data_IF_004453806486
#
_entry.id   IF_004453806486
#
_cell.length_a   1.000
_cell.length_b   1.000
_cell.length_c   1.000
_cell.angle_alpha   90.00
_cell.angle_beta   90.00
_cell.angle_gamma   90.00
#
_symmetry.space_group_name_H-M   'P 1'
#
loop_
_entity.id
_entity.type
_entity.pdbx_description
1 polymer ?
#
# COMPACT_ATOMS: atom_id res chain seq x y z
N UNK A 1 -17.21 29.31 29.06
CA UNK A 1 -17.14 27.28 28.00
C UNK A 1 -16.05 27.84 26.66
N UNK A 2 -15.55 26.80 26.02
CA UNK A 2 -14.74 26.81 25.22
C UNK A 2 -15.17 25.77 23.66
N UNK A 3 -15.14 26.25 22.83
CA UNK A 3 -15.59 25.57 21.41
C UNK A 3 -14.57 25.20 21.05
N UNK A 4 -14.49 23.65 20.54
CA UNK A 4 -13.01 23.10 19.69
C UNK A 4 -13.43 22.36 18.65
N UNK A 5 -12.67 22.28 17.33
CA UNK A 5 -13.20 21.69 16.06
C UNK A 5 -11.96 21.24 15.56
N UNK A 6 -11.79 20.23 15.51
CA UNK A 6 -10.14 19.28 14.91
C UNK A 6 -11.03 18.46 13.32
N UNK A 7 -9.33 18.32 12.79
CA UNK A 7 -9.69 17.84 11.89
C UNK A 7 -8.19 17.34 11.47
N UNK A 8 -8.24 15.80 10.87
CA UNK A 8 -6.57 15.10 11.29
C UNK A 8 -6.45 14.78 10.08
N UNK A 9 -5.88 15.18 8.69
CA UNK A 9 -5.35 14.20 8.12
C UNK A 9 -4.29 13.07 8.16
N UNK A 10 -4.73 12.02 8.23
CA UNK A 10 -3.37 10.89 8.04
C UNK A 10 -1.90 11.35 7.04
N UNK A 11 -0.89 10.94 7.49
CA UNK A 11 0.23 10.52 7.01
C UNK A 11 0.07 10.09 5.45
N UNK A 12 -0.31 10.71 4.19
CA UNK A 12 0.37 10.35 2.77
C UNK A 12 1.95 10.32 2.35
N UNK A 13 3.00 9.28 2.61
CA UNK A 13 4.24 9.41 2.66
C UNK A 13 4.68 10.59 1.20
N UNK A 14 4.17 10.04 0.12
CA UNK A 14 4.54 10.68 -1.38
C UNK A 14 4.20 12.25 -1.43
N UNK A 15 2.73 12.39 -0.51
CA UNK A 15 2.05 13.80 -0.83
C UNK A 15 2.46 14.66 0.18
N UNK A 16 2.01 14.12 1.64
CA UNK A 16 1.85 15.29 3.09
C UNK A 16 2.33 14.68 4.62
N UNK A 17 3.10 15.16 5.40
CA UNK A 17 2.67 14.38 6.79
C UNK A 17 1.29 14.07 7.05
N UNK A 18 2.15 13.91 8.47
CA UNK A 18 0.51 13.74 9.54
C UNK A 18 0.43 14.83 9.79
N UNK A 19 -1.20 15.77 9.58
CA UNK A 19 -1.73 17.19 9.89
C UNK A 19 -2.56 16.42 10.77
N UNK A 20 -2.65 17.33 11.69
CA UNK A 20 -3.40 17.96 12.91
C UNK A 20 -4.04 19.53 12.79
N UNK A 21 -4.84 19.77 12.24
CA UNK A 21 -5.08 21.16 12.14
C UNK A 21 -6.64 21.51 13.00
N UNK A 22 -6.62 22.14 14.09
CA UNK A 22 -7.57 22.60 14.87
C UNK A 22 -7.72 24.09 15.15
N UNK A 23 -8.74 24.37 15.99
CA UNK A 23 -9.47 25.85 16.32
C UNK A 23 -9.97 25.58 18.03
N UNK A 24 -9.42 26.53 18.90
CA UNK A 24 -10.25 26.30 20.24
C UNK A 24 -10.38 27.64 20.09
N UNK A 25 -12.10 28.39 19.88
CA UNK A 25 -12.87 29.31 20.23
C UNK A 25 -13.19 29.00 21.99
N UNK A 26 -12.67 30.29 22.54
CA UNK A 26 -13.21 30.58 23.54
C UNK A 26 -14.35 31.61 23.71
N UNK A 27 -15.82 30.72 24.52
CA UNK A 27 -17.13 31.58 24.30
C UNK A 27 -17.66 30.53 24.41
N UNK A 28 -19.71 31.20 24.50
CA UNK A 28 -20.25 30.14 25.02
C UNK A 28 -20.45 30.21 23.29
N UNK A 29 -21.48 28.95 23.42
CA UNK A 29 -21.99 28.36 22.05
C UNK A 29 -23.56 28.97 21.62
N UNK A 30 -23.66 29.20 20.08
CA UNK A 30 -24.72 29.93 19.70
C UNK A 30 -26.26 28.95 20.20
N UNK A 31 -27.38 29.23 20.16
CA UNK A 31 -28.55 28.40 20.70
C UNK A 31 -28.38 27.14 19.67
N UNK A 32 -27.61 27.36 18.46
CA UNK A 32 -27.66 26.13 17.75
C UNK A 32 -26.16 24.95 17.71
N UNK A 33 -25.53 24.76 18.95
CA UNK A 33 -24.36 24.57 18.89
C UNK A 33 -23.28 24.80 18.53
N UNK A 34 -23.59 25.89 17.56
CA UNK A 34 -22.20 26.24 16.67
C UNK A 34 -20.91 27.00 17.64
N UNK A 35 -19.97 26.97 16.88
CA UNK A 35 -18.88 27.81 18.22
C UNK A 35 -19.01 29.64 17.39
N UNK A 36 -18.86 30.18 18.63
CA UNK A 36 -19.04 31.46 17.80
C UNK A 36 -17.90 31.99 16.63
N UNK A 37 -18.91 32.63 15.71
CA UNK A 37 -17.69 33.18 15.23
C UNK A 37 -16.35 34.43 15.46
N UNK A 38 -16.65 35.14 16.68
CA UNK A 38 -16.18 36.35 16.63
C UNK A 38 -15.38 36.30 18.35
N UNK A 39 -15.22 35.50 18.52
CA UNK A 39 -14.49 35.02 19.43
C UNK A 39 -13.01 35.04 19.76
N UNK A 40 -12.27 34.90 20.81
CA UNK A 40 -11.01 34.52 20.91
C UNK A 40 -10.91 33.61 20.31
N UNK A 41 -9.57 33.27 19.71
CA UNK A 41 -9.55 31.63 19.04
C UNK A 41 -8.09 31.51 19.11
N UNK A 42 -7.57 30.71 18.89
CA UNK A 42 -6.56 29.74 19.18
C UNK A 42 -5.97 28.82 17.79
N UNK A 43 -5.63 28.72 16.77
CA UNK A 43 -5.41 27.78 15.53
C UNK A 43 -4.45 27.31 15.93
N UNK A 44 -4.36 25.91 15.65
CA UNK A 44 -3.02 25.39 15.82
C UNK A 44 -2.85 24.28 14.44
N UNK A 45 -1.61 24.36 13.95
CA UNK A 45 -1.34 23.32 13.14
C UNK A 45 -0.11 22.27 13.40
N UNK A 46 -0.80 21.34 14.04
CA UNK A 46 0.61 20.47 14.45
C UNK A 46 0.90 19.21 13.00
N UNK A 47 2.09 19.30 12.83
CA UNK A 47 2.48 18.46 11.50
C UNK A 47 3.35 17.46 12.13
N UNK A 48 3.71 15.87 11.53
CA UNK A 48 4.78 15.12 12.06
C UNK A 48 4.41 14.50 10.72
N UNK A 49 6.09 14.36 10.52
CA UNK A 49 6.68 13.51 9.36
C UNK A 49 7.95 13.05 9.54
N UNK A 50 8.56 12.83 8.06
CA UNK A 50 9.71 12.34 7.72
C UNK A 50 10.31 13.72 7.06
N UNK A 51 11.64 13.67 7.30
CA UNK A 51 12.72 15.25 7.31
C UNK A 51 12.67 15.43 5.36
N UNK A 52 12.59 16.91 5.74
CA UNK A 52 12.79 17.51 4.33
C UNK A 52 13.65 16.90 3.24
N UNK A 53 14.92 16.39 3.48
CA UNK A 53 16.07 15.64 2.78
C UNK A 53 15.10 14.58 2.08
N UNK A 54 14.47 13.77 3.04
CA UNK A 54 13.25 12.29 2.67
C UNK A 54 12.35 12.70 1.87
N UNK A 55 11.53 13.93 2.13
CA UNK A 55 10.75 14.25 1.09
C UNK A 55 10.88 14.65 0.15
N UNK A 56 11.97 15.73 -0.19
CA UNK A 56 12.68 16.06 -1.31
C UNK A 56 13.04 14.97 -2.18
N UNK A 57 13.52 14.11 -1.68
CA UNK A 57 14.08 12.79 -2.38
C UNK A 57 12.56 11.86 -3.12
N UNK A 58 11.56 11.72 -2.16
CA UNK A 58 10.35 10.92 -2.32
C UNK A 58 10.06 11.37 -3.72
N UNK A 59 10.04 12.91 -3.92
CA UNK A 59 9.43 14.32 -4.84
C UNK A 59 10.70 14.08 -6.14
N UNK A 60 11.71 13.56 -5.92
CA UNK A 60 12.88 13.90 -7.12
C UNK A 60 12.40 12.66 -7.87
N UNK A 61 13.03 12.84 -9.42
CA UNK A 61 13.15 11.35 -10.76
C UNK A 61 14.28 10.29 -10.19
N UNK A 62 15.24 10.64 -8.56
CA UNK A 62 16.53 9.59 -8.62
C UNK A 62 15.55 8.40 -8.80
N UNK A 63 16.28 7.86 -9.24
CA UNK A 63 15.96 6.04 -9.54
C UNK A 63 15.99 5.20 -8.54
N UNK A 64 17.08 5.48 -7.29
CA UNK A 64 17.13 4.24 -6.22
C UNK A 64 17.68 4.75 -5.47
N UNK A 65 16.66 4.01 -4.09
CA UNK A 65 17.26 4.06 -2.65
C UNK A 65 18.50 3.85 -2.15
N UNK A 66 19.12 2.58 -3.15
CA UNK A 66 20.19 1.40 -2.89
C UNK A 66 20.08 1.13 -4.55
N UNK A 67 21.10 1.39 -5.25
CA UNK A 67 21.55 0.99 -6.75
C UNK A 67 21.76 -0.20 -7.21
N UNK A 68 20.06 -0.86 -7.14
CA UNK A 68 20.17 -2.42 -7.06
C UNK A 68 18.87 -2.64 -7.54
N UNK A 69 18.40 -3.27 -8.69
CA UNK A 69 16.94 -3.72 -9.52
C UNK A 69 16.16 -3.50 -8.55
N UNK A 70 16.34 -4.89 -6.91
CA UNK A 70 15.52 -5.43 -6.38
C UNK A 70 14.95 -4.62 -5.53
N UNK A 71 15.52 -3.08 -5.26
CA UNK A 71 14.75 -2.59 -4.14
C UNK A 71 14.59 -1.41 -4.83
N UNK A 72 14.19 -0.84 -5.41
CA UNK A 72 13.45 0.53 -6.02
C UNK A 72 13.12 1.60 -5.16
N UNK A 73 12.70 2.63 -5.29
CA UNK A 73 12.00 3.76 -4.51
C UNK A 73 10.46 3.65 -4.69
N UNK A 74 10.07 2.70 -5.82
CA UNK A 74 8.39 2.80 -5.71
C UNK A 74 8.44 1.60 -4.77
N UNK A 75 8.70 1.05 -4.30
CA UNK A 75 8.20 0.31 -3.10
C UNK A 75 7.86 0.76 -1.76
N UNK A 76 8.05 2.03 -1.46
CA UNK A 76 7.89 3.07 -0.65
C UNK A 76 6.27 3.12 -0.48
N UNK A 77 5.53 2.86 -1.56
CA UNK A 77 4.30 2.97 -2.11
C UNK A 77 2.80 2.50 -1.02
N UNK A 78 3.69 1.02 -0.90
CA UNK A 78 3.18 -0.24 -0.22
C UNK A 78 2.97 -0.06 1.33
N UNK A 79 2.38 -0.62 1.73
CA UNK A 79 1.53 -0.97 3.39
C UNK A 79 1.59 -2.03 4.06
N UNK A 80 2.45 -2.98 4.73
CA UNK A 80 3.78 -2.62 4.89
C UNK A 80 4.53 -2.54 3.69
N UNK A 81 5.61 -2.23 3.62
CA UNK A 81 6.96 -2.32 2.46
C UNK A 81 7.42 -3.55 2.00
N UNK A 82 7.11 -3.71 0.55
CA UNK A 82 8.07 -5.42 0.66
C UNK A 82 9.40 -5.28 0.97
N UNK A 83 9.51 -6.18 1.94
CA UNK A 83 11.36 -6.42 2.25
C UNK A 83 11.90 -7.60 2.11
N UNK A 84 12.80 -8.13 1.91
CA UNK A 84 13.73 -9.09 1.46
C UNK A 84 15.00 -8.97 2.20
N UNK A 85 15.83 -10.15 2.01
CA UNK A 85 17.06 -10.19 2.01
C UNK A 85 17.88 -8.89 1.41
N UNK A 86 17.29 -8.33 0.03
CA UNK A 86 18.25 -7.40 -0.50
C UNK A 86 17.25 -6.20 -0.20
N UNK A 87 16.46 -5.96 0.15
CA UNK A 87 15.91 -4.69 -0.13
C UNK A 87 15.24 -4.66 2.41
N UNK A 88 16.11 -4.51 2.97
CA UNK A 88 15.74 -4.58 4.09
C UNK A 88 15.29 -3.29 5.09
N UNK A 89 14.29 -3.42 5.24
CA UNK A 89 13.72 -1.83 6.43
C UNK A 89 14.59 -0.98 6.55
N UNK A 90 16.07 -1.20 6.97
CA UNK A 90 17.08 -0.16 7.16
C UNK A 90 17.05 0.94 6.21
N UNK A 91 17.00 0.14 5.19
CA UNK A 91 17.13 1.34 3.75
C UNK A 91 15.51 1.88 4.07
N UNK A 92 14.49 2.26 4.70
CA UNK A 92 13.63 2.71 4.69
C UNK A 92 13.23 3.69 5.43
N UNK A 93 14.36 3.31 6.75
CA UNK A 93 13.77 4.12 7.90
C UNK A 93 13.81 5.69 7.87
N UNK A 94 14.86 6.09 7.20
CA UNK A 94 14.77 7.63 7.02
C UNK A 94 13.30 8.23 6.34
N UNK A 95 13.15 7.47 5.46
CA UNK A 95 11.34 7.52 5.09
C UNK A 95 10.47 7.71 5.51
N UNK A 96 10.18 6.48 6.02
CA UNK A 96 9.00 6.18 7.18
C UNK A 96 9.45 6.20 8.92
N UNK A 97 10.05 6.94 8.68
CA UNK A 97 10.46 7.51 10.39
C UNK A 97 9.27 8.89 10.47
N UNK A 98 9.58 8.98 11.44
CA UNK A 98 8.85 10.05 11.81
C UNK A 98 9.57 10.87 12.43
N UNK A 99 10.50 11.99 11.67
CA UNK A 99 11.60 12.78 12.06
C UNK A 99 11.58 14.26 12.10
N UNK A 100 10.36 14.76 11.67
CA UNK A 100 9.93 16.14 11.84
C UNK A 100 8.83 16.52 12.56
N UNK A 101 8.56 17.35 13.40
CA UNK A 101 7.67 18.02 13.98
C UNK A 101 7.37 19.03 13.64
N UNK A 102 6.59 19.45 13.30
CA UNK A 102 5.89 21.52 13.41
C UNK A 102 4.66 21.44 13.91
N UNK A 103 4.59 22.82 14.95
CA UNK A 103 3.33 23.16 15.35
C UNK A 103 3.53 24.94 15.11
N UNK A 104 2.30 24.87 14.51
CA UNK A 104 2.30 26.49 13.66
C UNK A 104 0.77 27.11 15.46
N UNK A 105 0.99 27.80 15.51
CA UNK A 105 0.35 28.32 16.34
C UNK A 105 -0.16 29.91 16.13
N UNK A 106 -1.35 30.09 16.01
CA UNK A 106 -2.09 31.54 15.43
C UNK A 106 -3.11 31.89 15.85
N UNK A 107 -2.68 33.37 17.04
CA UNK A 107 -3.60 33.72 18.35
C UNK A 107 -4.82 34.98 17.37
N UNK A 108 -5.84 34.67 17.44
CA UNK A 108 -6.80 36.27 16.66
C UNK A 108 -7.73 36.41 18.22
N UNK A 109 -7.84 37.90 18.31
CA UNK A 109 -8.75 38.68 18.77
C UNK A 109 -8.45 37.77 21.01
N UNK A 110 -7.02 38.07 21.13
CA UNK A 110 -7.01 37.42 22.35
C UNK A 110 -7.24 38.36 23.60
N UNK A 111 -7.57 38.10 24.65
CA UNK A 111 -8.32 39.34 25.43
C UNK A 111 -7.02 39.78 26.00
N UNK A 112 -7.09 41.16 26.83
CA UNK A 112 -5.74 41.72 27.03
C UNK A 112 -5.04 41.39 28.33
N UNK A 113 -6.02 40.35 29.21
CA UNK A 113 -4.92 39.73 30.41
C UNK A 113 -4.15 38.38 29.86
N UNK A 114 -4.19 38.05 28.19
CA UNK A 114 -3.44 36.99 27.87
C UNK A 114 -2.29 37.96 27.39
N UNK A 115 -2.20 38.90 27.21
CA UNK A 115 -0.92 39.88 26.50
C UNK A 115 -0.13 39.93 27.97
N UNK A 116 -0.91 40.15 28.98
CA UNK A 116 0.00 40.00 30.24
C UNK A 116 0.55 38.65 31.08
N UNK A 117 0.07 37.99 30.95
CA UNK A 117 0.88 37.21 30.61
C UNK A 117 1.59 36.43 29.83
N UNK A 118 1.66 36.81 28.56
CA UNK A 118 2.85 36.82 27.59
C UNK A 118 3.68 37.21 27.66
N UNK A 119 3.59 38.85 27.91
CA UNK A 119 5.06 40.01 28.72
C UNK A 119 6.00 38.82 29.84
N UNK A 120 5.55 38.16 30.82
CA UNK A 120 5.97 37.54 31.66
C UNK A 120 6.60 36.51 30.80
N UNK A 121 6.51 35.66 29.87
CA UNK A 121 7.45 34.98 29.09
C UNK A 121 7.83 35.75 28.32
N UNK A 122 7.54 36.70 27.60
CA UNK A 122 8.93 37.60 26.90
C UNK A 122 10.03 37.67 27.78
N UNK A 123 9.81 38.04 28.92
CA UNK A 123 10.64 38.73 30.09
C UNK A 123 11.63 37.26 30.24
N UNK A 124 11.26 36.20 30.30
CA UNK A 124 11.83 34.64 30.68
C UNK A 124 12.40 34.42 29.41
N UNK A 125 11.99 34.44 28.37
CA UNK A 125 12.93 34.49 26.92
C UNK A 125 14.17 35.28 26.21
N UNK A 126 13.44 36.73 26.86
CA UNK A 126 14.48 37.68 26.40
C UNK A 126 15.79 37.96 27.72
N UNK A 127 15.81 36.84 28.46
CA UNK A 127 16.79 36.95 29.88
C UNK A 127 17.61 35.17 29.02
N UNK A 128 17.14 34.72 28.05
CA UNK A 128 17.68 33.50 27.36
C UNK A 128 18.51 33.62 26.50
N UNK A 129 18.19 35.04 25.98
CA UNK A 129 18.54 35.43 24.74
C UNK A 129 19.93 35.93 24.78
N UNK A 130 21.02 35.96 23.97
CA UNK A 130 21.97 36.86 23.68
C UNK A 130 22.30 37.79 23.32
N UNK A 131 21.07 38.64 22.39
CA UNK A 131 20.62 39.67 22.07
C UNK A 131 19.54 40.17 23.03
N UNK A 132 19.77 41.66 22.91
CA UNK A 132 18.50 41.83 23.65
C UNK A 132 17.23 41.96 23.09
N UNK A 133 16.45 42.17 23.12
CA UNK A 133 14.65 41.47 22.81
C UNK A 133 13.83 42.38 23.32
N UNK A 134 13.48 43.83 22.75
CA UNK A 134 12.56 44.44 23.40
C UNK A 134 11.11 43.97 23.83
N UNK A 135 10.75 43.35 23.03
CA UNK A 135 9.20 42.86 23.19
C UNK A 135 9.05 41.69 21.83
N UNK A 136 8.58 40.36 22.43
CA UNK A 136 8.29 39.75 21.53
C UNK A 136 6.27 38.99 20.97
N UNK A 137 5.66 39.76 22.03
CA UNK A 137 4.14 39.66 21.60
C UNK A 137 3.83 38.17 20.94
N UNK A 138 3.96 37.71 22.18
CA UNK A 138 3.55 35.30 21.71
C UNK A 138 2.38 35.37 21.74
N UNK A 139 1.37 36.62 21.72
CA UNK A 139 0.03 36.80 21.22
C UNK A 139 -0.41 36.69 19.48
N UNK A 140 0.53 36.57 19.18
CA UNK A 140 0.45 36.64 17.66
C UNK A 140 0.75 35.63 16.80
N UNK A 141 1.94 34.92 17.03
CA UNK A 141 2.26 33.84 16.06
C UNK A 141 3.34 33.17 16.49
N UNK A 142 3.05 31.70 16.72
CA UNK A 142 4.89 31.12 17.47
C UNK A 142 4.59 29.92 16.19
N UNK A 143 5.78 29.53 15.92
CA UNK A 143 6.10 28.44 14.99
C UNK A 143 6.93 27.50 16.04
N UNK A 144 6.95 26.28 15.87
CA UNK A 144 7.60 25.31 16.87
C UNK A 144 7.86 24.74 15.57
N UNK A 145 9.10 24.36 15.58
CA UNK A 145 9.98 23.42 14.40
C UNK A 145 10.85 22.40 15.27
N UNK A 146 10.82 21.14 15.39
CA UNK A 146 11.37 20.11 16.27
C UNK A 146 11.82 19.13 14.92
N UNK A 147 13.47 18.52 14.79
CA UNK A 147 13.55 17.77 14.44
C UNK A 147 15.00 17.00 15.02
N UNK A 148 14.41 15.85 14.63
CA UNK A 148 14.88 14.45 15.27
C UNK A 148 15.75 13.31 14.22
N UNK A 149 16.98 13.84 13.61
CA UNK A 149 17.52 13.06 12.70
C UNK A 149 18.37 11.65 13.76
N UNK A 150 18.62 12.12 14.71
CA UNK A 150 19.35 10.90 15.07
C UNK A 150 18.89 10.52 17.31
N UNK A 151 19.92 10.64 18.11
CA UNK A 151 19.67 10.37 19.56
C UNK A 151 19.54 12.03 19.99
N UNK A 152 19.83 12.71 19.18
CA UNK A 152 19.94 14.32 19.77
C UNK A 152 18.91 14.75 18.85
N UNK A 153 17.57 15.83 19.08
CA UNK A 153 17.17 16.49 18.55
C UNK A 153 17.54 18.08 18.46
N UNK A 154 17.12 18.98 17.41
CA UNK A 154 17.46 20.73 17.86
C UNK A 154 15.78 20.90 17.90
N UNK A 155 15.49 21.94 18.57
CA UNK A 155 13.85 22.65 18.34
C UNK A 155 14.63 23.98 18.09
N UNK A 156 13.46 24.29 17.25
CA UNK A 156 13.34 25.77 16.74
C UNK A 156 12.19 26.74 17.13
N UNK A 157 12.38 27.50 17.96
CA UNK A 157 11.20 27.95 18.02
C UNK A 157 11.14 29.28 17.57
N UNK A 158 10.21 30.03 16.25
CA UNK A 158 10.17 31.07 16.19
C UNK A 158 9.06 32.04 16.69
N UNK A 159 9.02 33.64 17.47
CA UNK A 159 8.17 34.18 17.84
C UNK A 159 8.30 35.09 17.48
N UNK A 160 7.18 36.04 16.06
CA UNK A 160 7.21 36.98 15.33
C UNK A 160 8.39 36.99 14.58
N UNK A 161 9.54 36.47 14.07
CA UNK A 161 10.11 36.27 13.31
C UNK A 161 11.81 36.59 14.11
N UNK A 162 11.69 36.03 15.34
CA UNK A 162 12.93 36.01 16.14
C UNK A 162 13.24 34.79 16.52
N UNK A 163 14.04 34.17 16.02
CA UNK A 163 14.36 32.51 15.88
C UNK A 163 15.19 32.49 17.09
N UNK A 164 14.83 31.00 17.93
CA UNK A 164 16.14 30.44 18.89
C UNK A 164 15.84 28.90 18.20
N UNK A 165 17.13 28.57 18.51
CA UNK A 165 17.77 27.21 18.37
C UNK A 165 17.94 26.53 19.53
N UNK A 166 17.80 25.17 19.81
CA UNK A 166 18.02 24.63 21.35
C UNK A 166 18.58 23.20 20.34
N UNK A 167 19.69 23.20 21.15
CA UNK A 167 20.58 22.10 20.61
C UNK A 167 21.23 20.93 21.51
N UNK A 168 20.88 19.71 21.35
CA UNK A 168 21.21 18.58 21.94
C UNK A 168 20.48 17.96 22.46
N UNK A 169 19.24 17.93 23.08
CA UNK A 169 17.90 17.42 23.54
C UNK A 169 17.89 16.31 23.03
N UNK A 170 17.95 14.87 23.98
CA UNK A 170 17.98 13.42 24.28
C UNK A 170 16.63 13.39 23.57
N UNK A 171 16.23 12.48 22.32
CA UNK A 171 15.17 11.75 22.18
C UNK A 171 15.16 10.41 22.16
N UNK A 172 14.62 9.39 22.60
CA UNK A 172 14.80 8.41 23.10
C UNK A 172 13.89 7.28 21.65
N UNK A 173 12.67 8.06 20.93
CA UNK A 173 11.99 7.30 20.14
C UNK A 173 11.46 7.31 18.93
N UNK A 174 12.01 6.87 17.84
CA UNK A 174 11.65 7.05 16.71
C UNK A 174 10.33 6.28 16.39
N UNK A 175 9.28 7.25 15.83
CA UNK A 175 8.08 6.31 14.82
C UNK A 175 8.41 5.97 13.89
N UNK A 176 8.14 4.60 13.49
CA UNK A 176 7.99 4.35 12.21
C UNK A 176 7.02 3.78 11.65
N UNK A 177 6.06 4.88 11.10
CA UNK A 177 4.66 5.57 10.37
C UNK A 177 4.25 4.25 9.42
N UNK A 178 5.13 3.44 8.65
CA UNK A 178 4.43 2.65 7.67
C UNK A 178 4.65 1.29 8.57
N UNK A 179 5.43 1.22 9.20
CA UNK A 179 5.43 -0.29 9.97
C UNK A 179 4.79 -0.60 11.28
N UNK A 180 4.84 0.66 12.25
CA UNK A 180 3.68 1.00 13.30
C UNK A 180 2.26 0.86 12.69
N UNK A 181 1.51 1.66 12.07
CA UNK A 181 0.58 1.72 10.96
C UNK A 181 -0.66 0.52 11.28
N UNK A 182 1.17 -0.54 10.08
CA UNK A 182 0.18 -1.76 10.07
C UNK A 182 0.20 -2.92 11.40
N UNK A 183 0.20 -2.28 12.89
CA UNK A 183 -0.12 -2.71 13.97
C UNK A 183 -0.76 -2.39 14.65
N UNK A 184 -1.33 -1.04 14.21
CA UNK A 184 -2.45 -0.22 14.72
C UNK A 184 -4.13 -0.38 14.27
N UNK A 185 -4.27 -1.64 12.97
CA UNK A 185 -5.24 -1.88 12.28
C UNK A 185 -5.82 -3.38 12.67
N UNK A 186 -5.19 -4.65 12.77
CA UNK A 186 -5.62 -5.52 13.24
C UNK A 186 -4.39 -6.44 14.71
N UNK A 187 -5.31 -6.69 15.43
CA UNK A 187 -4.58 -7.33 16.51
C UNK A 187 -4.37 -8.61 16.13
N UNK A 188 -4.24 -9.61 15.07
CA UNK A 188 -3.62 -10.76 14.45
C UNK A 188 -2.54 -11.16 15.39
N UNK A 189 -2.94 -12.60 15.87
CA UNK A 189 -2.46 -12.93 16.77
C UNK A 189 -1.33 -14.08 15.73
N UNK A 190 -0.63 -13.48 14.67
CA UNK A 190 0.18 -14.29 14.08
C UNK A 190 1.17 -12.94 13.31
N UNK A 191 2.39 -13.73 13.00
CA UNK A 191 2.84 -12.64 12.11
C UNK A 191 2.90 -13.23 11.05
N UNK A 192 2.50 -11.85 9.86
CA UNK A 192 2.49 -12.24 8.62
C UNK A 192 3.51 -12.01 8.39
N UNK A 193 3.08 -13.06 6.81
CA UNK A 193 4.52 -13.69 5.82
C UNK A 193 3.86 -12.76 5.01
N UNK A 194 5.24 -12.13 3.64
CA UNK A 194 5.03 -11.66 2.77
C UNK A 194 6.00 -12.66 1.90
N UNK A 195 5.33 -12.59 0.15
CA UNK A 195 5.89 -13.07 -0.92
C UNK A 195 5.75 -11.80 -1.90
N UNK A 196 6.82 -11.19 -2.52
CA UNK A 196 6.75 -10.04 -3.16
C UNK A 196 7.52 -10.32 -4.42
N UNK A 197 6.97 -9.66 -5.34
CA UNK A 197 7.73 -9.77 -7.11
C UNK A 197 7.79 -7.84 -7.25
N UNK A 198 9.26 -7.81 -7.40
CA UNK A 198 10.05 -6.27 -7.62
C UNK A 198 10.97 -6.99 -9.00
N UNK A 199 10.48 -6.16 -10.04
CA UNK A 199 11.43 -6.06 -11.05
C UNK A 199 11.45 -7.42 -11.68
N UNK A 200 10.57 -8.23 -11.97
CA UNK A 200 10.89 -9.65 -12.71
C UNK A 200 11.28 -10.77 -11.12
N UNK A 201 11.50 -10.07 -10.00
CA UNK A 201 12.25 -11.01 -8.91
C UNK A 201 11.42 -11.57 -8.02
N UNK A 202 11.62 -12.44 -7.87
CA UNK A 202 10.43 -12.91 -6.32
C UNK A 202 11.28 -13.23 -5.21
N UNK A 203 10.68 -12.71 -4.05
CA UNK A 203 11.15 -13.00 -2.98
C UNK A 203 10.07 -13.83 -2.43
N UNK A 204 10.37 -15.55 -2.35
CA UNK A 204 9.34 -16.08 -1.35
C UNK A 204 9.18 -15.86 0.00
N UNK A 205 7.89 -16.48 0.48
CA UNK A 205 7.89 -16.77 1.80
C UNK A 205 8.62 -17.08 2.96
N UNK A 206 9.94 -17.71 2.67
CA UNK A 206 11.24 -18.13 3.39
C UNK A 206 12.36 -17.32 2.52
N UNK A 207 12.63 -15.96 1.98
CA UNK A 207 13.18 -15.24 1.73
C UNK A 207 14.35 -15.66 0.29
N UNK A 208 13.47 -16.66 -0.50
CA UNK A 208 14.45 -17.31 -1.72
C UNK A 208 14.16 -16.75 -2.96
N UNK A 209 14.78 -16.06 -4.01
CA UNK A 209 14.60 -15.51 -4.26
C UNK A 209 14.82 -16.49 -5.82
N UNK A 210 13.76 -16.24 -6.95
CA UNK A 210 13.56 -16.45 -8.00
C UNK A 210 13.19 -15.39 -9.25
N UNK A 211 14.09 -15.83 -9.99
CA UNK A 211 13.74 -14.81 -11.43
C UNK A 211 12.78 -15.13 -12.53
N UNK A 212 11.44 -14.38 -12.83
CA UNK A 212 10.54 -14.61 -13.53
C UNK A 212 11.25 -14.62 -14.86
N UNK A 213 12.35 -14.01 -15.20
CA UNK A 213 12.97 -13.96 -16.33
C UNK A 213 13.07 -15.27 -17.31
N UNK A 214 14.07 -16.14 -15.83
CA UNK A 214 14.09 -17.94 -16.49
C UNK A 214 12.50 -18.79 -16.96
N UNK A 215 11.71 -18.37 -16.63
CA UNK A 215 10.18 -19.03 -16.47
C UNK A 215 9.81 -18.51 -18.07
N UNK A 216 9.78 -19.50 -19.09
CA UNK A 216 8.83 -19.12 -20.11
C UNK A 216 7.51 -18.72 -20.16
N UNK A 217 7.64 -17.54 -20.65
CA UNK A 217 6.26 -16.83 -20.68
C UNK A 217 5.74 -17.05 -21.99
N UNK A 218 4.44 -17.07 -22.11
CA UNK A 218 3.43 -17.22 -23.50
C UNK A 218 2.22 -16.18 -22.99
N UNK A 219 2.06 -15.84 -24.78
CA UNK A 219 0.62 -14.93 -24.28
C UNK A 219 -0.53 -15.65 -23.23
N UNK A 220 -0.84 -16.88 -23.70
CA UNK A 220 -2.12 -17.52 -23.53
C UNK A 220 -1.85 -18.88 -21.97
N UNK A 221 -0.69 -18.21 -21.91
CA UNK A 221 -0.50 -18.90 -20.40
C UNK A 221 -0.18 -17.93 -18.96
N UNK A 222 -0.61 -18.85 -18.15
CA UNK A 222 -0.54 -18.33 -16.60
C UNK A 222 0.59 -18.94 -16.06
N UNK A 223 1.75 -18.26 -15.45
CA UNK A 223 2.67 -18.26 -14.41
C UNK A 223 1.88 -18.37 -13.00
N UNK A 224 1.82 -19.56 -11.97
CA UNK A 224 1.21 -19.55 -11.08
C UNK A 224 2.34 -19.53 -9.63
N UNK A 225 1.74 -18.05 -8.79
CA UNK A 225 2.40 -17.06 -8.44
C UNK A 225 2.06 -17.91 -6.86
N UNK A 226 1.17 -18.02 -6.41
CA UNK A 226 0.48 -18.78 -5.07
C UNK A 226 -0.65 -19.12 -5.45
N UNK A 227 -1.14 -20.59 -4.38
CA UNK A 227 -2.32 -21.05 -4.29
C UNK A 227 -2.64 -21.51 -2.91
N UNK A 228 -3.43 -21.28 -2.34
CA UNK A 228 -4.31 -22.42 -1.15
C UNK A 228 -4.36 -23.72 -2.06
N UNK A 229 -3.55 -24.32 -1.52
CA UNK A 229 -3.26 -25.95 -1.92
C UNK A 229 -3.82 -27.21 -0.72
N UNK A 230 -4.48 -26.43 0.02
CA UNK A 230 -5.52 -27.27 1.52
C UNK A 230 -6.63 -27.92 0.96
N UNK A 231 -6.99 -29.19 1.29
CA UNK A 231 -8.13 -29.90 0.64
C UNK A 231 -9.54 -29.02 0.12
N UNK A 232 -9.67 -27.89 0.57
CA UNK A 232 -10.05 -26.33 0.17
C UNK A 232 -10.11 -25.11 -0.13
N UNK A 233 -9.66 -25.30 -1.34
CA UNK A 233 -8.99 -23.88 -1.83
C UNK A 233 -9.78 -22.68 -2.18
N UNK A 234 -9.55 -21.90 -1.00
CA UNK A 234 -9.58 -20.57 -0.79
C UNK A 234 -9.62 -19.82 -1.90
N UNK A 235 -8.16 -19.50 -2.45
CA UNK A 235 -7.39 -18.37 -3.26
C UNK A 235 -6.45 -19.14 -4.92
N UNK A 236 -6.03 -18.69 -5.26
CA UNK A 236 -5.05 -18.74 -6.54
C UNK A 236 -4.72 -16.98 -6.87
N UNK A 237 -3.22 -16.74 -7.25
CA UNK A 237 -2.73 -15.60 -8.11
C UNK A 237 -1.68 -16.07 -8.99
N UNK A 238 -2.48 -15.80 -10.20
CA UNK A 238 -1.33 -16.32 -11.53
C UNK A 238 -1.21 -14.71 -11.53
N UNK A 239 0.48 -14.58 -12.29
CA UNK A 239 0.75 -13.52 -13.25
C UNK A 239 0.85 -13.81 -14.70
N UNK A 240 0.11 -13.14 -15.61
CA UNK A 240 -0.39 -13.13 -16.79
C UNK A 240 0.64 -12.08 -17.41
N UNK A 241 1.16 -12.85 -18.51
CA UNK A 241 2.12 -12.35 -19.55
C UNK A 241 1.57 -11.01 -20.31
N UNK A 242 2.08 -9.78 -20.73
CA UNK A 242 1.69 -9.07 -21.70
C UNK A 242 1.40 -9.27 -22.86
N UNK A 243 0.30 -8.62 -24.05
CA UNK A 243 0.35 -9.62 -25.63
C UNK A 243 1.88 -9.70 -26.30
N UNK A 244 2.52 -9.05 -26.17
CA UNK A 244 3.90 -8.57 -26.64
C UNK A 244 4.96 -9.28 -25.90
N UNK A 245 4.76 -9.63 -24.57
CA UNK A 245 6.08 -9.70 -23.75
C UNK A 245 6.26 -11.12 -23.73
N UNK A 246 7.03 -11.00 -24.03
CA UNK A 246 8.19 -12.91 -23.77
C UNK A 246 8.56 -13.77 -22.55
N UNK A 247 8.37 -12.39 -21.84
CA UNK A 247 9.08 -12.16 -20.31
C UNK A 247 8.03 -11.45 -19.28
N UNK A 248 7.78 -12.49 -17.93
CA UNK A 248 7.23 -11.76 -17.31
C UNK A 248 7.57 -10.57 -16.18
N UNK A 249 9.26 -10.22 -16.59
CA UNK A 249 10.36 -9.63 -15.71
C UNK A 249 9.32 -7.93 -15.59
N UNK A 250 9.22 -7.38 -16.83
CA UNK A 250 9.12 -6.06 -16.97
C UNK A 250 7.81 -5.50 -16.70
N UNK A 251 6.92 -6.03 -16.96
CA UNK A 251 5.59 -5.98 -16.54
C UNK A 251 4.56 -7.03 -16.66
N UNK A 252 3.70 -7.05 -15.90
CA UNK A 252 2.72 -8.50 -15.96
C UNK A 252 1.43 -7.90 -15.61
N UNK A 253 0.04 -9.00 -16.34
CA UNK A 253 -1.16 -8.65 -15.12
C UNK A 253 -1.12 -9.63 -14.45
N UNK A 254 -2.78 -9.37 -13.50
CA UNK A 254 -2.92 -10.62 -12.56
C UNK A 254 -4.36 -11.22 -12.96
N UNK A 255 -4.66 -12.68 -12.36
CA UNK A 255 -5.56 -13.37 -12.52
C UNK A 255 -5.38 -13.88 -11.05
N UNK A 256 -6.71 -13.57 -10.50
CA UNK A 256 -7.13 -13.62 -8.71
C UNK A 256 -7.99 -14.67 -8.89
N UNK A 257 -8.14 -15.81 -8.09
CA UNK A 257 -9.17 -16.86 -8.08
C UNK A 257 -9.26 -16.54 -6.64
N UNK A 258 -10.78 -16.53 -6.06
CA UNK A 258 -10.89 -16.62 -4.69
C UNK A 258 -12.73 -17.40 -4.56
N UNK A 259 -12.38 -18.46 -4.39
CA UNK A 259 -13.46 -19.51 -4.02
C UNK A 259 -14.19 -19.53 -5.60
N UNK A 260 -15.52 -19.12 -5.87
CA UNK A 260 -16.16 -19.67 -7.32
C UNK A 260 -15.46 -18.74 -8.51
N UNK A 261 -14.89 -17.52 -7.61
CA UNK A 261 -14.98 -16.34 -8.40
C UNK A 261 -13.45 -15.96 -8.83
N UNK A 262 -13.39 -15.13 -9.85
CA UNK A 262 -12.38 -14.47 -10.32
C UNK A 262 -12.37 -13.15 -10.82
N UNK A 263 -11.12 -12.57 -10.69
CA UNK A 263 -10.99 -11.74 -11.57
C UNK A 263 -9.85 -11.49 -12.58
N UNK A 264 -9.78 -10.93 -13.44
CA UNK A 264 -8.24 -10.29 -14.53
C UNK A 264 -8.15 -8.83 -14.32
N UNK A 265 -6.88 -8.76 -14.18
CA UNK A 265 -6.30 -7.38 -14.25
C UNK A 265 -5.21 -7.43 -15.34
N UNK A 266 -5.73 -6.66 -16.73
CA UNK A 266 -4.55 -6.84 -17.59
C UNK A 266 -3.33 -6.08 -17.57
N UNK A 267 -2.37 -6.35 -17.59
CA UNK A 267 -0.83 -5.71 -17.92
C UNK A 267 -1.48 -4.34 -19.20
N UNK A 268 -0.97 -3.16 -18.58
CA UNK A 268 -0.82 -1.63 -19.20
C UNK A 268 0.00 -1.86 -20.41
N UNK A 269 -0.66 -1.15 -21.90
CA UNK A 269 0.63 -1.41 -22.71
C UNK A 269 1.59 -0.10 -22.31
N UNK A 270 3.14 -0.06 -22.43
CA UNK A 270 3.73 1.52 -22.14
C UNK A 270 4.15 1.22 -20.78
N UNK A 271 5.58 2.09 -20.51
CA UNK A 271 5.97 2.05 -19.92
C UNK A 271 5.52 3.60 -19.15
N UNK A 272 4.14 4.19 -19.13
CA UNK A 272 3.73 5.07 -18.54
C UNK A 272 3.54 5.16 -17.15
N UNK A 273 4.57 6.46 -16.21
CA UNK A 273 4.52 6.15 -14.93
C UNK A 273 3.49 7.31 -14.99
N UNK A 274 2.60 8.12 -15.77
CA UNK A 274 1.82 8.77 -15.59
C UNK A 274 0.21 8.24 -15.46
N UNK A 275 -0.52 7.85 -14.91
CA UNK A 275 -1.60 7.19 -15.39
C UNK A 275 -2.77 7.52 -13.97
N UNK A 276 -2.72 8.67 -13.49
CA UNK A 276 -3.52 9.38 -11.95
C UNK A 276 -4.82 9.54 -12.62
N UNK A 277 -4.58 9.53 -13.77
CA UNK A 277 -6.15 9.59 -14.70
C UNK A 277 -7.38 8.81 -15.25
N UNK A 278 -6.47 7.66 -15.43
CA UNK A 278 -7.12 6.82 -16.51
C UNK A 278 -7.72 5.54 -15.57
N UNK A 279 -8.69 5.07 -16.55
CA UNK A 279 -9.96 4.30 -15.64
C UNK A 279 -9.03 2.97 -15.41
N UNK A 280 -9.05 2.35 -14.50
CA UNK A 280 -8.62 1.06 -13.73
C UNK A 280 -9.96 -0.05 -14.12
N UNK A 281 -9.77 -0.87 -14.96
CA UNK A 281 -10.60 -2.19 -15.00
C UNK A 281 -9.86 -3.46 -14.87
N UNK A 282 -10.92 -3.68 -14.11
CA UNK A 282 -11.37 -5.54 -13.84
C UNK A 282 -12.39 -6.00 -14.69
N UNK A 283 -12.24 -7.27 -14.72
CA UNK A 283 -12.98 -8.38 -15.87
C UNK A 283 -13.22 -9.81 -14.51
N UNK A 284 -14.17 -9.62 -13.99
CA UNK A 284 -14.65 -10.41 -12.75
C UNK A 284 -15.90 -11.77 -13.86
N UNK A 285 -15.76 -12.95 -13.30
CA UNK A 285 -16.27 -13.79 -13.67
C UNK A 285 -16.46 -13.99 -15.36
N UNK A 286 -15.73 -13.53 -16.17
CA UNK A 286 -16.01 -14.17 -17.54
C UNK A 286 -16.90 -12.71 -18.18
N UNK A 287 -17.75 -11.73 -17.31
CA UNK A 287 -18.41 -10.63 -17.45
C UNK A 287 -17.53 -9.74 -18.79
N UNK A 288 -18.69 -9.44 -19.85
CA UNK A 288 -17.81 -8.78 -21.09
C UNK A 288 -17.38 -7.78 -20.81
N UNK A 289 -18.70 -6.69 -19.52
CA UNK A 289 -18.46 -5.33 -19.35
C UNK A 289 -17.00 -5.24 -17.92
N UNK A 290 -16.15 -4.18 -18.24
CA UNK A 290 -14.90 -4.24 -17.24
C UNK A 290 -15.46 -3.76 -15.88
N UNK A 291 -15.39 -3.36 -14.85
CA UNK A 291 -15.61 -2.69 -14.04
C UNK A 291 -14.29 -1.67 -13.76
N UNK A 292 -14.73 -0.51 -13.32
CA UNK A 292 -13.92 0.42 -13.02
C UNK A 292 -13.35 0.90 -11.96
N UNK A 293 -12.48 0.36 -11.27
CA UNK A 293 -12.15 0.15 -9.66
C UNK A 293 -11.60 1.59 -9.58
N UNK A 294 -11.70 2.52 -10.27
CA UNK A 294 -10.97 4.08 -9.77
C UNK A 294 -12.86 5.04 -9.23
N UNK A 295 -13.80 4.48 -9.53
CA UNK A 295 -14.48 5.42 -9.49
C UNK A 295 -15.56 4.47 -7.89
N UNK A 296 -15.61 3.24 -7.67
CA UNK A 296 -15.75 2.47 -6.53
C UNK A 296 -14.64 1.59 -6.30
N UNK A 297 -14.85 0.85 -5.05
CA UNK A 297 -14.08 -0.49 -4.75
C UNK A 297 -15.55 -1.32 -5.59
N UNK A 298 -14.74 -2.62 -6.18
CA UNK A 298 -15.66 -3.92 -6.00
C UNK A 298 -15.67 -4.35 -4.88
N UNK A 299 -16.39 -5.07 -5.01
CA UNK A 299 -16.84 -6.19 -3.72
C UNK A 299 -18.08 -7.39 -3.58
N UNK A 300 -17.61 -8.63 -3.29
CA UNK A 300 -18.44 -9.05 -3.64
C UNK A 300 -18.55 -10.27 -2.36
N UNK A 301 -19.64 -10.39 -1.98
CA UNK A 301 -21.04 -9.78 -2.95
C UNK A 301 -21.21 -8.24 -2.76
N UNK A 302 -22.03 -7.58 -3.82
CA UNK A 302 -21.84 -6.21 -3.70
C UNK A 302 -22.90 -5.52 -2.87
N UNK A 303 -23.53 -5.90 -2.20
CA UNK A 303 -24.25 -5.66 -1.20
C UNK A 303 -24.36 -5.56 0.12
N UNK A 304 -23.24 -7.15 0.75
CA UNK A 304 -23.20 -7.39 2.12
C UNK A 304 -21.89 -6.80 2.48
N UNK A 305 -22.11 -6.74 3.76
CA UNK A 305 -20.82 -6.09 4.95
C UNK A 305 -19.85 -7.65 5.11
N UNK A 306 -20.29 -8.43 5.04
CA UNK A 306 -19.37 -9.57 4.76
C UNK A 306 -19.04 -10.34 3.76
N UNK A 307 -17.66 -9.44 2.89
CA UNK A 307 -17.42 -9.70 1.61
C UNK A 307 -16.53 -10.93 1.52
N UNK A 308 -16.40 -11.62 0.76
CA UNK A 308 -15.16 -12.64 0.56
C UNK A 308 -14.45 -12.43 -0.20
N UNK A 309 -14.13 -10.97 -0.60
CA UNK A 309 -13.60 -10.30 -1.84
C UNK A 309 -13.53 -8.83 -1.94
N UNK A 310 -12.78 -8.04 -1.78
CA UNK A 310 -12.61 -6.91 -2.10
C UNK A 310 -11.74 -6.23 -2.67
N UNK A 311 -11.82 -5.61 -4.18
CA UNK A 311 -10.56 -4.97 -5.21
C UNK A 311 -10.59 -3.22 -4.89
N UNK A 312 -9.87 -2.79 -4.23
CA UNK A 312 -9.91 -1.30 -4.47
C UNK A 312 -8.44 -0.29 -4.61
N UNK A 313 -8.81 0.57 -5.13
CA UNK A 313 -7.69 1.53 -5.97
C UNK A 313 -7.01 2.51 -4.86
N UNK A 314 -6.08 2.42 -4.16
CA UNK A 314 -5.70 3.13 -3.14
C UNK A 314 -5.22 5.29 -3.76
N UNK A 315 -4.85 5.89 -2.95
CA UNK A 315 -4.43 7.52 -3.57
C UNK A 315 -2.74 7.23 -4.26
N UNK A 316 -2.58 6.10 -4.59
CA UNK A 316 -1.15 5.73 -4.52
C UNK A 316 -0.88 5.25 -5.90
N UNK A 317 -2.55 5.23 -6.75
CA UNK A 317 -2.39 4.14 -7.63
C UNK A 317 -1.74 2.24 -7.81
N UNK A 318 -1.81 1.70 -6.08
CA UNK A 318 -2.19 0.37 -5.44
C UNK A 318 -3.26 -0.10 -5.92
N UNK A 319 -3.56 -1.12 -6.69
CA UNK A 319 -4.43 -2.15 -6.80
C UNK A 319 -4.37 -2.98 -5.01
N UNK A 320 -5.36 -2.87 -4.16
CA UNK A 320 -5.43 -3.74 -3.31
C UNK A 320 -6.60 -4.77 -3.15
N UNK A 321 -6.44 -5.62 -3.01
CA UNK A 321 -7.03 -6.82 -3.43
C UNK A 321 -6.74 -7.83 -1.54
N UNK A 322 -8.29 -7.72 -1.02
CA UNK A 322 -8.35 -7.81 0.29
C UNK A 322 -9.34 -9.79 -0.18
N UNK A 323 -8.60 -10.50 0.58
CA UNK A 323 -9.64 -11.54 0.42
C UNK A 323 -9.70 -12.52 2.55
N UNK A 324 -11.44 -11.70 2.70
CA UNK A 324 -11.05 -12.14 3.84
C UNK A 324 -11.57 -13.82 4.55
N UNK A 325 -11.82 -14.87 3.51
CA UNK A 325 -11.62 -16.36 4.04
C UNK A 325 -10.16 -16.74 4.34
N UNK A 326 -9.12 -16.41 3.67
CA UNK A 326 -7.96 -16.51 4.29
C UNK A 326 -7.14 -15.35 4.90
N UNK A 327 -7.64 -14.29 5.43
CA UNK A 327 -7.13 -12.86 5.65
C UNK A 327 -5.71 -12.71 4.66
N UNK A 328 -5.95 -12.78 3.66
CA UNK A 328 -4.86 -12.86 2.63
C UNK A 328 -5.36 -11.36 1.90
N UNK A 329 -3.91 -10.47 1.39
CA UNK A 329 -3.74 -9.11 0.81
C UNK A 329 -2.68 -8.87 -0.29
N UNK A 330 -3.23 -8.49 -1.10
CA UNK A 330 -2.85 -8.60 -2.59
C UNK A 330 -2.25 -6.86 -2.79
N UNK A 331 -0.84 -6.76 -2.90
CA UNK A 331 -0.86 -5.22 -3.24
C UNK A 331 -0.12 -4.97 -4.23
N UNK A 332 -0.59 -4.52 -5.53
CA UNK A 332 0.02 -4.36 -6.87
C UNK A 332 0.26 -2.82 -7.10
N UNK A 333 1.31 -2.99 -7.87
CA UNK A 333 1.37 -1.53 -8.15
C UNK A 333 1.07 -1.09 -10.12
N UNK A 334 0.04 -2.33 -10.59
CA UNK A 334 -0.13 -2.29 -11.81
C UNK A 334 1.21 -2.17 -12.64
N UNK A 335 2.27 -2.50 -12.49
CA UNK A 335 3.02 -2.68 -13.43
C UNK A 335 4.40 -3.90 -13.14
N UNK A 336 4.93 -3.81 -12.39
CA UNK A 336 5.97 -4.51 -12.08
C UNK A 336 6.25 -4.83 -10.86
N UNK A 337 5.41 -4.26 -9.79
CA UNK A 337 5.71 -4.45 -8.06
C UNK A 337 4.38 -5.24 -7.50
N UNK A 338 4.45 -6.12 -6.99
CA UNK A 338 3.68 -7.14 -6.59
C UNK A 338 3.80 -7.45 -5.05
N UNK A 339 3.21 -6.96 -3.88
CA UNK A 339 3.01 -7.48 -2.34
C UNK A 339 2.26 -8.97 -2.22
N UNK A 340 2.10 -9.95 -1.52
CA UNK A 340 1.31 -11.12 -1.33
C UNK A 340 1.21 -10.93 0.22
N UNK A 341 0.65 -10.92 1.30
CA UNK A 341 0.72 -11.23 2.27
C UNK A 341 -0.43 -11.87 2.94
N UNK A 342 0.27 -12.74 4.11
CA UNK A 342 -0.96 -14.05 4.82
C UNK A 342 -0.24 -13.92 5.75
N UNK A 343 -1.13 -14.64 6.70
CA UNK A 343 -0.78 -15.00 8.28
C UNK A 343 0.07 -16.45 8.14
N UNK A 344 1.42 -16.39 8.45
CA UNK A 344 1.98 -17.48 8.90
C UNK A 344 1.29 -18.68 9.25
N UNK A 345 0.71 -18.89 10.02
CA UNK A 345 0.22 -20.65 10.13
C UNK A 345 -0.64 -21.09 8.91
N UNK A 346 -0.88 -19.78 7.88
CA UNK A 346 -1.13 -20.41 6.39
C UNK A 346 -0.15 -20.89 5.38
N UNK A 347 0.61 -20.70 5.81
CA UNK A 347 2.42 -20.27 4.92
C UNK A 347 1.98 -22.04 4.26
N UNK A 348 2.25 -23.16 5.37
CA UNK A 348 2.78 -24.57 5.08
C UNK A 348 1.82 -24.72 3.84
N UNK A 349 0.05 -24.88 4.02
CA UNK A 349 -0.94 -25.18 3.05
C UNK A 349 -0.29 -24.38 1.57
N UNK A 350 0.43 -23.06 1.70
CA UNK A 350 0.37 -22.68 0.08
C UNK A 350 1.34 -23.21 -0.65
N UNK A 351 1.06 -23.25 -2.00
CA UNK A 351 1.88 -23.86 -3.35
C UNK A 351 2.04 -22.66 -4.48
N UNK A 352 2.68 -22.54 -5.56
CA UNK A 352 2.99 -21.54 -6.10
C UNK A 352 5.03 -21.12 -6.05
N UNK A 353 4.87 -20.10 -6.90
CA UNK A 353 6.11 -19.78 -6.73
C UNK A 353 6.59 -19.09 -5.24
N UNK A 354 5.72 -18.76 -4.98
CA UNK A 354 5.67 -18.04 -3.23
C UNK A 354 6.15 -18.66 -2.19
N UNK A 355 5.75 -20.34 -2.27
CA UNK A 355 6.45 -21.05 -1.28
C UNK A 355 7.68 -21.72 -1.56
N UNK A 356 8.61 -21.97 -2.52
CA UNK A 356 9.64 -21.89 -2.65
C UNK A 356 10.74 -22.17 -1.35
N UNK A 357 11.89 -22.77 -0.99
CA UNK A 357 12.38 -23.91 -1.66
C UNK A 357 10.79 -24.70 -1.21
N UNK A 358 9.84 -24.29 -0.19
CA UNK A 358 9.16 -25.26 0.24
C UNK A 358 7.95 -25.72 -0.80
N UNK A 359 6.86 -26.47 -0.50
CA UNK A 359 5.80 -27.22 -1.50
C UNK A 359 6.21 -26.89 -3.11
N UNK A 360 7.29 -27.82 -3.39
CA UNK A 360 7.57 -27.57 -4.77
C UNK A 360 6.50 -28.36 -5.94
N UNK A 361 6.33 -27.48 -6.80
CA UNK A 361 5.38 -28.25 -7.87
C UNK A 361 6.41 -28.64 -9.07
N UNK A 362 6.56 -29.54 -9.75
CA UNK A 362 6.84 -29.82 -10.88
C UNK A 362 6.43 -28.67 -12.28
N UNK A 363 5.83 -28.34 -12.21
CA UNK A 363 5.58 -26.87 -12.98
C UNK A 363 4.70 -25.74 -12.56
N UNK A 364 4.84 -24.70 -12.54
CA UNK A 364 4.14 -23.37 -12.66
C UNK A 364 3.10 -22.86 -13.76
N UNK A 365 3.02 -23.34 -14.57
CA UNK A 365 2.61 -22.55 -15.98
C UNK A 365 1.47 -23.56 -16.52
N UNK A 366 0.12 -22.77 -16.27
CA UNK A 366 -1.08 -23.48 -16.96
C UNK A 366 -1.12 -22.34 -17.92
N UNK A 367 -1.38 -23.02 -19.37
CA UNK A 367 -2.00 -22.96 -20.56
C UNK A 367 -3.58 -23.41 -20.83
N UNK A 368 -3.94 -22.35 -21.23
CA UNK A 368 -5.45 -22.14 -21.90
C UNK A 368 -5.08 -22.70 -23.44
N UNK A 369 -5.80 -23.89 -23.64
CA UNK A 369 -5.84 -24.79 -24.85
C UNK A 369 -6.68 -23.75 -25.41
N UNK A 370 -6.49 -23.25 -26.95
CA UNK A 370 -7.38 -22.58 -27.63
C UNK A 370 -8.33 -23.38 -27.89
N UNK A 371 -10.02 -23.14 -27.39
CA UNK A 371 -11.44 -23.87 -27.83
C UNK A 371 -11.65 -23.41 -29.26
N UNK A 372 -11.27 -23.52 -30.20
CA UNK A 372 -11.25 -22.93 -31.65
C UNK A 372 -10.80 -23.93 -32.35
N UNK A 373 -10.37 -25.31 -31.81
CA UNK A 373 -9.87 -26.55 -32.83
C UNK A 373 -11.12 -27.66 -31.99
N UNK A 374 -12.08 -27.52 -31.91
CA UNK A 374 -13.33 -28.63 -32.02
C UNK A 374 -12.86 -29.37 -33.10
N UNK A 375 -12.30 -30.33 -33.48
CA UNK A 375 -12.42 -31.32 -34.84
C UNK A 375 -14.26 -31.87 -34.59
N UNK A 376 -14.78 -31.03 -35.58
CA UNK A 376 -15.82 -31.40 -36.47
C UNK A 376 -15.85 -33.04 -36.14
N UNK A 377 -16.28 -33.46 -35.21
CA UNK A 377 -16.64 -35.06 -35.82
C UNK A 377 -16.70 -35.75 -36.97
N UNK A 378 -15.72 -36.35 -37.80
CA UNK A 378 -15.60 -37.03 -38.86
C UNK A 378 -16.37 -38.28 -39.32
N UNK A 379 -17.33 -37.87 -39.84
CA UNK A 379 -18.70 -38.82 -40.24
C UNK A 379 -17.91 -40.77 -40.26
N UNK A 380 -18.14 -41.31 -39.44
CA UNK A 380 -17.66 -42.51 -39.42
C UNK A 380 -17.76 -43.36 -40.54
N UNK A 381 -17.13 -44.13 -41.33
CA UNK A 381 -16.91 -44.23 -42.60
C UNK A 381 -18.13 -45.28 -42.71
N UNK A 382 -18.91 -45.80 -43.50
CA UNK A 382 -20.19 -46.30 -43.69
C UNK A 382 -19.35 -48.35 -43.25
N UNK A 383 -20.00 -48.89 -42.90
CA UNK A 383 -19.34 -50.29 -42.67
C UNK A 383 -19.46 -51.24 -44.03
N UNK A 384 -18.39 -50.97 -45.28
CA UNK A 384 -18.45 -52.25 -45.59
C UNK A 384 -19.10 -53.84 -45.45
N UNK A 385 -20.20 -54.13 -46.03
CA UNK A 385 -20.41 -55.19 -45.99
C UNK A 385 -19.51 -56.44 -46.25
N UNK A 386 -18.87 -57.01 -45.25
CA UNK A 386 -18.56 -58.37 -45.55
C UNK A 386 -19.40 -59.51 -45.92
N UNK A 387 -19.16 -60.40 -46.71
CA UNK A 387 -20.16 -61.50 -47.10
C UNK A 387 -20.56 -62.68 -45.97
N UNK A 388 -21.33 -62.92 -45.90
CA UNK A 388 -21.75 -63.38 -44.94
C UNK A 388 -20.96 -65.04 -45.54
N UNK A 389 -20.54 -65.91 -44.51
CA UNK A 389 -20.07 -67.26 -44.50
C UNK A 389 -20.70 -68.05 -43.30
N UNK A 390 -21.89 -68.65 -43.38
CA UNK A 390 -22.09 -69.68 -42.70
C UNK A 390 -21.42 -70.81 -42.52
N UNK A 391 -21.29 -70.96 -41.04
CA UNK A 391 -20.97 -72.53 -40.39
C UNK A 391 -21.41 -72.69 -38.88
N UNK A 392 -22.21 -73.56 -38.87
CA UNK A 392 -23.37 -74.08 -37.81
C UNK A 392 -22.33 -74.51 -36.67
N UNK A 393 -23.14 -74.33 -35.27
CA UNK A 393 -22.78 -75.41 -34.34
C UNK A 393 -21.60 -75.46 -33.14
N UNK A 394 -21.95 -75.42 -31.94
CA UNK A 394 -21.50 -76.33 -30.92
C UNK A 394 -20.55 -75.80 -29.64
N UNK A 395 -21.17 -75.41 -28.90
CA UNK A 395 -21.94 -75.88 -27.70
C UNK A 395 -21.35 -75.90 -26.10
N UNK A 396 -22.33 -75.56 -25.51
CA UNK A 396 -22.02 -75.01 -23.83
C UNK A 396 -21.64 -76.63 -23.47
N UNK A 397 -20.62 -76.16 -22.78
CA UNK A 397 -20.08 -76.56 -21.03
C UNK A 397 -19.30 -75.67 -19.99
#
# INVERSE_FOLDING_TARGET
MACTKLTYEPLVFTKRPHTLNGYVVFGLADENGECPETGSKVQFAARAGPSEHARAFLRSDKISLTDTDFCPKEVLKFSPIPTSKYCKRSNFENFTSITQYDMDLKFNNMPAWFELWSTRLDHLVSALSANKVDSLNMSKQINITMHTPHDHFWLTVEVNGVHWRIYHIPFLYKLDSKFDASHQLTYDSGLKRSCSVINGMINSFDDYLINLGEIAAHPNCLTLLVADCSPLPKMAVFLTPSPDAKSLASNYGLRVHIGPNYFNFRSRAGNSSHVDEAPVFIYVNQAQTPYDVRQKPYQWPIDDSDYAFRVELNEQNILIVECTKLSATIQFDMYNILNFEIYGVYKHQMCGLCSKPLNRMQNYTLCELDTRGTPTPTPMPTPTQMPVRNVSKVLLT
#
